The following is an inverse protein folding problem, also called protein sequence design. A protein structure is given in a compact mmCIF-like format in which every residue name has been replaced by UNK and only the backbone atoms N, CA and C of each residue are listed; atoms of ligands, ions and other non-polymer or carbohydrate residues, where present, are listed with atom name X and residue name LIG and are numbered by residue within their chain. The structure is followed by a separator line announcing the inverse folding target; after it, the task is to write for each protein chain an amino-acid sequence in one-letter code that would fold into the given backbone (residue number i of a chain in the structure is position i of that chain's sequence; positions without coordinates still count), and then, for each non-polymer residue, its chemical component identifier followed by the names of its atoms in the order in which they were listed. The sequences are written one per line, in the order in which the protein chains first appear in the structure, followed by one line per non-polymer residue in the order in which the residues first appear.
data_IF_764969101861
#
_entry.id   IF_764969101861
#
_cell.length_a   1.000
_cell.length_b   1.000
_cell.length_c   1.000
_cell.angle_alpha   90.00
_cell.angle_beta   90.00
_cell.angle_gamma   90.00
#
_symmetry.space_group_name_H-M   'P 1'
#
loop_
_entity.id
_entity.type
_entity.pdbx_description
1 polymer ?
#
# COMPACT_ATOMS: atom_id res chain seq x y z
N UNK A 1 9.37 12.98 -7.59
CA UNK A 1 8.00 12.06 -6.46
C UNK A 1 8.72 12.17 -5.16
N UNK A 2 8.21 11.36 -3.67
CA UNK A 2 8.56 11.14 -2.74
C UNK A 2 7.54 10.39 -2.55
N UNK A 3 8.33 8.71 -2.11
CA UNK A 3 7.16 7.77 -1.69
C UNK A 3 7.65 7.78 0.27
N UNK A 4 6.70 7.64 0.70
CA UNK A 4 6.77 7.18 2.38
C UNK A 4 5.95 6.14 2.16
N UNK A 5 6.87 5.15 2.97
CA UNK A 5 6.21 3.56 3.49
C UNK A 5 5.26 3.64 5.00
N UNK A 6 4.18 3.66 4.63
CA UNK A 6 3.63 3.69 6.20
C UNK A 6 3.60 2.25 6.85
N UNK A 7 3.46 1.40 6.24
CA UNK A 7 3.46 0.16 6.56
C UNK A 7 3.64 -1.06 5.44
N UNK A 8 4.35 -1.90 6.05
CA UNK A 8 4.28 -3.20 4.93
C UNK A 8 4.26 -4.74 5.85
N UNK A 9 3.06 -4.98 6.96
CA UNK A 9 2.26 -6.06 7.08
C UNK A 9 1.55 -6.56 6.28
N UNK A 10 1.34 -7.61 6.13
CA UNK A 10 0.15 -8.66 6.05
C UNK A 10 -0.76 -8.80 6.83
N UNK A 11 -2.35 -9.54 6.25
CA UNK A 11 -3.36 -9.42 7.12
C UNK A 11 -2.75 -10.04 8.47
N UNK A 12 -1.71 -10.77 8.77
CA UNK A 12 -1.42 -11.15 10.44
C UNK A 12 -0.77 -9.75 10.93
N UNK A 13 -1.71 -8.76 11.76
CA UNK A 13 -0.85 -7.77 12.52
C UNK A 13 0.81 -8.21 13.21
N UNK A 14 1.52 -7.64 13.22
CA UNK A 14 2.75 -7.39 13.54
C UNK A 14 3.04 -5.99 14.24
N UNK A 15 3.74 -6.41 15.37
CA UNK A 15 4.35 -5.85 16.35
C UNK A 15 4.49 -3.86 15.92
N UNK A 16 5.81 -4.57 14.44
CA UNK A 16 6.88 -3.12 14.54
C UNK A 16 6.07 -2.68 13.05
N UNK A 17 5.00 -3.06 12.18
CA UNK A 17 4.37 -2.22 11.32
C UNK A 17 2.31 -2.69 11.44
N UNK A 18 2.33 -1.11 10.42
CA UNK A 18 1.00 -1.45 10.28
C UNK A 18 1.11 -2.24 8.89
N UNK A 19 -0.16 -2.32 8.56
CA UNK A 19 -0.83 -3.13 7.69
C UNK A 19 -0.76 -2.20 6.09
N UNK A 20 -1.02 -2.67 5.23
CA UNK A 20 -1.00 -2.09 4.17
C UNK A 20 -0.96 -0.68 3.36
N UNK A 21 0.12 0.25 3.24
CA UNK A 21 -0.37 1.89 3.04
C UNK A 21 0.69 2.57 2.80
N UNK A 22 0.88 2.98 1.65
CA UNK A 22 2.18 4.07 0.92
C UNK A 22 1.36 5.53 0.75
N UNK A 23 2.41 6.50 0.99
CA UNK A 23 1.82 7.98 0.78
C UNK A 23 2.84 8.68 -0.04
N UNK A 24 2.02 8.23 -1.50
CA UNK A 24 2.94 9.65 -2.71
C UNK A 24 2.77 11.24 -2.34
N UNK A 25 3.86 11.67 -2.26
CA UNK A 25 3.84 12.88 -2.28
C UNK A 25 4.69 13.74 -3.99
N UNK A 26 3.66 14.56 -4.52
CA UNK A 26 4.44 15.56 -5.69
C UNK A 26 4.38 17.07 -5.33
N UNK A 27 4.96 17.60 -5.15
CA UNK A 27 4.46 19.77 -5.74
C UNK A 27 3.73 19.70 -4.25
N UNK A 28 3.17 18.97 -3.29
CA UNK A 28 2.10 19.47 -2.35
C UNK A 28 1.01 18.34 -2.64
N UNK A 29 1.41 17.69 -3.29
CA UNK A 29 -0.34 16.91 -3.94
C UNK A 29 0.06 15.70 -2.91
N UNK A 30 -0.85 14.95 -1.88
CA UNK A 30 -0.62 14.04 -1.43
C UNK A 30 -1.44 12.82 -1.82
N UNK A 31 -1.26 11.60 -2.22
CA UNK A 31 -1.84 10.65 -2.48
C UNK A 31 -1.90 9.31 -1.80
N UNK A 32 -2.98 8.99 -1.09
CA UNK A 32 -2.59 7.17 0.26
C UNK A 32 -2.75 6.56 -1.05
N UNK A 33 -1.92 5.23 -0.96
CA UNK A 33 -2.75 3.90 -1.37
C UNK A 33 -2.35 2.76 -0.13
N UNK A 34 -3.47 2.10 -0.12
CA UNK A 34 -4.41 1.41 0.65
C UNK A 34 -4.40 2.14 2.22
N UNK A 35 -5.60 1.96 3.34
CA UNK A 35 -5.29 2.03 4.50
C UNK A 35 -5.55 0.99 5.15
N UNK A 36 -4.70 0.20 5.69
CA UNK A 36 -4.74 -1.10 5.84
C UNK A 36 -4.73 -0.67 7.50
N UNK A 37 -4.99 -1.44 8.42
CA UNK A 37 -4.99 -1.07 10.28
C UNK A 37 -3.45 -0.73 10.55
N UNK A 38 -3.89 0.38 11.28
CA UNK A 38 -2.76 1.42 12.09
C UNK A 38 -2.31 2.05 11.00
N UNK A 39 -2.63 2.71 9.56
CA UNK A 39 -2.22 3.25 8.84
C UNK A 39 -2.68 4.92 8.91
N UNK A 40 -3.72 4.96 9.65
CA UNK A 40 -4.45 6.34 9.86
C UNK A 40 -3.63 7.13 10.82
N UNK A 41 -3.01 6.22 11.92
CA UNK A 41 -2.57 6.77 12.84
C UNK A 41 -1.20 6.99 12.18
N UNK A 42 -0.56 6.18 11.42
CA UNK A 42 0.81 6.21 11.01
C UNK A 42 1.33 7.58 9.58
N UNK A 43 -0.13 7.83 9.04
CA UNK A 43 -0.66 8.72 8.11
C UNK A 43 0.21 10.30 8.92
N UNK A 44 -0.48 10.32 10.28
CA UNK A 44 -0.84 11.70 11.00
C UNK A 44 0.43 12.11 11.46
N UNK A 45 1.70 10.97 11.51
CA UNK A 45 2.98 11.49 11.62
C UNK A 45 3.82 12.05 10.30
N UNK A 46 3.00 12.27 9.31
CA UNK A 46 3.57 12.77 8.33
C UNK A 46 3.23 14.00 7.44
N UNK A 47 1.20 13.62 7.40
CA UNK A 47 0.54 14.53 6.91
C UNK A 47 -0.64 14.34 7.43
N UNK A 48 -1.31 15.36 8.06
CA UNK A 48 -2.91 15.49 8.50
C UNK A 48 -3.90 14.84 7.30
N UNK A 49 -4.49 13.92 7.87
CA UNK A 49 -5.39 12.86 6.68
C UNK A 49 -6.14 14.14 5.72
N UNK A 50 -6.59 15.24 6.47
CA UNK A 50 -7.47 16.50 5.70
C UNK A 50 -6.61 16.69 4.90
N UNK A 51 -5.20 16.85 4.69
CA UNK A 51 -4.10 17.09 3.14
C UNK A 51 -4.43 16.47 2.60
N UNK A 52 -4.73 15.37 2.59
CA UNK A 52 -4.76 14.32 1.42
C UNK A 52 -5.07 14.75 0.34
N UNK A 53 -5.05 14.51 -0.71
CA UNK A 53 -5.53 14.86 -2.11
C UNK A 53 -6.34 14.01 -2.73
N UNK A 54 -6.24 12.70 -2.48
CA UNK A 54 -7.33 11.63 -2.93
C UNK A 54 -6.50 10.07 -2.04
N UNK A 55 -7.26 9.26 -1.62
CA UNK A 55 -7.12 8.03 -1.76
C UNK A 55 -7.40 7.10 -2.49
N UNK A 56 -6.78 6.17 -2.65
CA UNK A 56 -6.84 5.11 -3.69
C UNK A 56 -6.47 3.48 -3.06
N UNK A 57 -7.94 2.59 -2.37
CA UNK A 57 -7.60 1.15 -2.64
C UNK A 57 -7.40 0.05 -3.90
N UNK A 58 -6.90 -0.67 -3.75
CA UNK A 58 -6.24 -1.43 -4.19
C UNK A 58 -7.56 -2.94 -4.51
N UNK A 59 -7.92 -3.33 -3.31
CA UNK A 59 -8.49 -4.56 -2.98
C UNK A 59 -9.35 -4.44 -1.29
N UNK A 60 -10.40 -5.38 -1.34
CA UNK A 60 -11.31 -4.88 0.01
C UNK A 60 -10.71 -6.33 0.94
N UNK A 61 -9.31 -6.88 1.32
CA UNK A 61 -9.32 -7.58 2.11
C UNK A 61 -9.05 -6.51 3.27
N UNK A 62 -9.33 -6.54 4.50
CA UNK A 62 -9.25 -5.64 5.78
C UNK A 62 -7.57 -5.17 5.30
N UNK A 63 -6.54 -5.95 5.34
CA UNK A 63 -5.40 -5.04 5.92
C UNK A 63 -5.34 -4.02 4.66
N UNK A 64 -6.11 -3.69 3.57
CA UNK A 64 -6.23 -2.41 2.56
C UNK A 64 -7.05 -1.83 3.13
N UNK A 65 -7.73 -1.91 3.32
CA UNK A 65 -8.72 -0.88 4.02
C UNK A 65 -9.24 -0.40 5.21
N UNK A 66 -9.18 -1.10 5.95
CA UNK A 66 -10.25 -1.29 6.84
C UNK A 66 -10.00 -0.12 8.25
N UNK A 67 -8.92 0.56 8.10
CA UNK A 67 -8.64 2.26 8.45
C UNK A 67 -9.42 3.18 7.79
N UNK A 68 -9.94 3.34 6.79
CA UNK A 68 -10.96 3.73 6.36
C UNK A 68 -12.19 4.17 7.77
N UNK A 69 -12.64 3.37 8.25
CA UNK A 69 -13.63 3.76 9.43
C UNK A 69 -13.20 4.50 10.48
N UNK A 70 -11.83 4.88 11.21
CA UNK A 70 -11.45 5.83 11.85
C UNK A 70 -11.07 6.74 11.27
N UNK A 71 -10.45 6.79 10.58
CA UNK A 71 -9.87 7.99 9.46
C UNK A 71 -11.15 8.96 8.50
N UNK A 72 -12.28 8.34 8.57
CA UNK A 72 -13.83 9.36 8.63
C UNK A 72 -13.62 10.24 9.52
N UNK A 73 -13.02 10.21 10.87
CA UNK A 73 -13.48 11.26 11.77
C UNK A 73 -12.89 12.28 11.34
N UNK A 74 -11.82 12.30 10.81
CA UNK A 74 -11.00 13.84 10.71
C UNK A 74 -11.67 14.65 9.78
N UNK A 75 -12.86 14.76 8.99
CA UNK A 75 -13.31 15.16 8.29
C UNK A 75 -14.36 15.98 8.46
N UNK A 76 -15.75 15.37 9.01
CA UNK A 76 -16.82 15.78 8.81
C UNK A 76 -16.96 17.06 10.08
N UNK A 77 -15.65 17.52 10.89
CA UNK A 77 -15.60 18.34 11.87
C UNK A 77 -14.64 19.72 11.98
N UNK A 78 -14.78 20.24 12.01
CA UNK A 78 -14.34 22.04 11.91
C UNK A 78 -15.11 22.90 11.54
N UNK A 79 -14.08 23.91 11.96
CA UNK A 79 -15.41 25.66 10.87
C UNK A 79 -14.18 26.43 10.53
N UNK A 80 -14.07 26.04 8.94
CA UNK A 80 -15.18 25.51 8.10
C UNK A 80 -14.63 24.48 8.03
N UNK A 81 -15.47 23.17 7.71
CA UNK A 81 -15.32 21.62 8.18
C UNK A 81 -14.44 21.28 6.86
N UNK A 82 -13.44 20.55 6.14
CA UNK A 82 -12.65 20.17 5.18
C UNK A 82 -13.81 19.47 4.28
N UNK A 83 -13.58 20.05 3.07
CA UNK A 83 -13.64 18.92 2.16
C UNK A 83 -14.16 16.90 1.69
N UNK A 84 -14.94 16.71 1.38
CA UNK A 84 -14.59 15.12 1.47
C UNK A 84 -13.85 14.58 0.52
N UNK A 85 -13.02 13.81 1.17
CA UNK A 85 -11.99 13.16 0.39
C UNK A 85 -12.40 12.57 -0.26
N UNK A 86 -11.95 12.71 -1.78
CA UNK A 86 -11.67 11.95 -3.06
C UNK A 86 -11.39 10.67 -2.63
N UNK A 87 -12.31 9.10 -2.94
CA UNK A 87 -11.87 7.80 -2.53
C UNK A 87 -12.15 7.36 -3.88
N UNK A 88 -10.90 6.51 -4.04
CA UNK A 88 -11.68 5.79 -5.45
C UNK A 88 -11.24 4.16 -4.83
N UNK A 89 -11.74 3.76 -5.57
CA UNK A 89 -12.39 2.17 -4.91
C UNK A 89 -12.88 1.36 -6.46
N UNK A 90 -11.99 0.17 -6.03
CA UNK A 90 -12.74 -1.02 -6.86
C UNK A 90 -14.02 -0.87 -7.32
N UNK A 91 -14.79 -2.00 -8.20
CA UNK A 91 -16.16 -1.79 -8.79
C UNK A 91 -17.07 -2.55 -7.03
N UNK A 92 -18.14 -1.89 -6.71
CA UNK A 92 -19.00 -2.59 -5.35
C UNK A 92 -18.36 -1.98 -4.66
N UNK A 93 -17.42 -0.76 -4.72
CA UNK A 93 -17.36 -0.10 -3.28
C UNK A 93 -18.06 0.33 -2.40
N UNK A 94 -18.86 0.82 -3.27
CA UNK A 94 -20.18 1.99 -2.68
C UNK A 94 -20.71 0.69 -1.28
N UNK A 95 -21.17 -0.38 -1.71
CA UNK A 95 -22.02 -1.41 -1.06
C UNK A 95 -21.01 -1.83 -0.18
N UNK A 96 -20.05 -1.83 -0.47
CA UNK A 96 -18.98 -2.49 0.95
C UNK A 96 -18.82 -1.31 1.74
N UNK A 97 -18.92 0.13 1.39
CA UNK A 97 -19.05 0.90 1.99
C UNK A 97 -20.09 1.38 3.21
N UNK A 98 -21.24 1.10 2.47
CA UNK A 98 -22.81 1.06 2.87
C UNK A 98 -22.21 -0.61 3.83
N UNK A 99 -22.04 -1.83 3.72
CA UNK A 99 -21.59 -3.07 4.83
C UNK A 99 -21.22 -2.49 6.13
N UNK A 100 -19.89 -1.91 5.79
CA UNK A 100 -19.20 -1.69 6.64
C UNK A 100 -19.89 -0.63 7.77
N UNK A 101 -20.28 0.58 6.96
CA UNK A 101 -21.20 1.39 7.95
C UNK A 101 -22.56 1.25 8.61
N UNK A 102 -22.99 0.02 8.27
CA UNK A 102 -24.30 -0.71 8.69
C UNK A 102 -23.21 -1.38 10.39
N UNK A 103 -22.60 -1.75 9.75
CA UNK A 103 -21.86 -2.86 11.20
C UNK A 103 -20.96 -1.95 11.95
N UNK A 104 -20.82 -0.51 11.65
CA UNK A 104 -19.71 0.06 12.71
C UNK A 104 -20.57 1.29 13.34
N UNK A 105 -21.81 1.48 12.62
CA UNK A 105 -22.38 2.88 12.89
C UNK A 105 -23.79 2.50 12.53
N UNK A 106 -24.54 1.64 12.41
CA UNK A 106 -26.18 1.32 12.17
C UNK A 106 -26.39 2.31 11.58
N UNK A 107 -25.87 2.89 10.54
CA UNK A 107 -26.40 4.40 9.92
C UNK A 107 -26.10 4.24 8.66
N UNK A 108 -27.08 4.37 7.15
CA UNK A 108 -26.71 4.83 6.27
C UNK A 108 -26.02 6.00 5.81
N UNK A 109 -25.24 5.93 4.67
CA UNK A 109 -24.53 7.47 4.33
C UNK A 109 -23.56 7.66 5.43
N UNK A 110 -22.81 7.02 6.44
CA UNK A 110 -22.08 7.31 7.27
C UNK A 110 -20.72 7.79 6.66
N UNK A 111 -20.48 7.59 5.33
CA UNK A 111 -19.18 7.95 5.14
C UNK A 111 -19.16 9.50 3.99
N UNK A 112 -20.79 9.18 3.51
CA UNK A 112 -21.20 10.61 2.58
C UNK A 112 -20.57 11.75 3.27
N UNK A 113 -20.70 12.32 4.23
CA UNK A 113 -20.02 13.74 4.84
C UNK A 113 -18.12 13.69 4.63
N UNK A 114 -17.74 12.85 4.80
CA UNK A 114 -15.66 12.03 4.56
C UNK A 114 -15.91 12.18 3.14
N UNK A 115 -16.28 11.56 2.52
CA UNK A 115 -15.75 10.90 1.18
C UNK A 115 -16.70 11.13 0.20
N UNK A 116 -15.65 11.28 -0.79
CA UNK A 116 -16.04 11.39 -2.23
C UNK A 116 -16.05 10.42 -2.81
N UNK A 117 -16.56 9.29 -2.96
CA UNK A 117 -16.38 7.98 -3.48
C UNK A 117 -16.51 7.89 -4.73
N UNK A 118 -15.69 7.49 -5.40
CA UNK A 118 -15.38 6.92 -7.01
C UNK A 118 -15.42 5.52 -7.21
N UNK A 119 -15.86 5.11 -8.11
CA UNK A 119 -15.55 4.07 -8.21
C UNK A 119 -14.42 3.82 -9.64
N UNK A 120 -14.00 2.92 -9.79
CA UNK A 120 -12.69 2.94 -11.03
C UNK A 120 -13.10 1.85 -12.02
N UNK A 121 -12.28 1.52 -13.12
CA UNK A 121 -12.46 0.05 -13.88
C UNK A 121 -10.69 0.46 -14.06
N UNK A 122 -10.78 -0.87 -14.41
CA UNK A 122 -9.13 -1.41 -15.41
C UNK A 122 -8.16 -0.60 -15.99
N UNK A 123 -7.38 -0.07 -16.21
CA UNK A 123 -6.67 0.96 -17.03
C UNK A 123 -7.40 2.36 -17.29
N UNK A 124 -8.61 2.78 -16.53
CA UNK A 124 -8.90 4.19 -16.32
C UNK A 124 -8.00 5.35 -15.89
N UNK A 125 -7.27 6.20 -15.94
CA UNK A 125 -6.47 7.29 -15.75
C UNK A 125 -7.30 8.41 -15.10
N UNK A 126 -6.93 8.86 -13.62
CA UNK A 126 -6.98 9.91 -13.34
C UNK A 126 -6.20 10.80 -12.56
N UNK A 127 -6.06 12.06 -13.18
CA UNK A 127 -5.27 13.24 -12.66
C UNK A 127 -5.54 13.60 -11.14
N UNK A 128 -4.48 13.71 -10.20
CA UNK A 128 -5.02 14.20 -8.93
C UNK A 128 -3.56 15.08 -9.15
N UNK A 129 -3.80 16.58 -8.89
CA UNK A 129 -3.23 17.16 -9.56
C UNK A 129 -2.27 17.34 -9.68
N UNK A 130 -0.46 17.37 -10.29
CA UNK A 130 0.56 16.74 -10.63
C UNK A 130 0.74 15.20 -11.18
N UNK A 131 -0.49 14.30 -10.21
CA UNK A 131 0.12 12.78 -10.52
C UNK A 131 -0.65 12.15 -10.94
N UNK A 132 -0.49 11.45 -12.06
CA UNK A 132 -1.45 10.21 -12.68
C UNK A 132 -1.76 9.29 -12.21
N UNK A 133 -2.81 8.33 -12.38
CA UNK A 133 -3.19 7.50 -11.30
C UNK A 133 -3.78 6.49 -12.71
N UNK A 134 -3.21 5.13 -12.94
CA UNK A 134 -3.85 4.29 -13.61
C UNK A 134 -4.12 2.65 -13.07
N UNK A 135 -5.40 2.02 -12.34
CA UNK A 135 -5.25 0.71 -11.91
C UNK A 135 -5.35 -0.21 -13.08
N UNK A 136 -4.72 -1.41 -13.00
CA UNK A 136 -4.61 -1.86 -13.55
C UNK A 136 -5.12 -3.73 -12.78
N UNK A 137 -6.02 -4.48 -13.26
CA UNK A 137 -6.66 -5.73 -12.70
C UNK A 137 -5.64 -6.91 -12.69
N UNK A 138 -5.67 -7.36 -11.69
CA UNK A 138 -4.18 -8.42 -11.00
C UNK A 138 -4.90 -9.60 -10.65
N UNK A 139 -3.92 -10.53 -10.90
CA UNK A 139 -5.03 -12.20 -10.22
C UNK A 139 -4.31 -11.81 -8.54
N UNK A 140 -5.62 -12.19 -8.11
CA UNK A 140 -6.01 -12.67 -6.83
C UNK A 140 -6.82 -13.28 -6.07
N UNK A 141 -6.78 -13.41 -4.92
CA UNK A 141 -8.06 -14.30 -4.46
C UNK A 141 -9.43 -13.68 -4.68
N UNK A 142 -9.57 -12.00 -4.41
CA UNK A 142 -10.56 -11.48 -4.46
C UNK A 142 -10.24 -10.04 -5.94
N UNK A 143 -11.22 -9.71 -6.42
CA UNK A 143 -10.77 -8.57 -7.63
C UNK A 143 -9.34 -7.17 -6.98
N UNK A 144 -8.73 -7.53 -7.35
CA UNK A 144 -7.63 -6.80 -6.88
C UNK A 144 -6.67 -5.72 -8.16
N UNK A 145 -6.20 -4.80 -8.05
CA UNK A 145 -5.56 -3.88 -9.08
C UNK A 145 -3.85 -3.23 -8.25
N UNK A 146 -3.22 -3.85 -9.46
CA UNK A 146 -1.96 -3.07 -9.13
C UNK A 146 -1.97 -1.20 -9.90
N UNK A 147 -1.65 -0.57 -9.36
CA UNK A 147 -1.44 1.16 -9.33
C UNK A 147 -0.15 1.39 -10.13
N UNK A 148 -0.36 2.00 -11.62
CA UNK A 148 0.57 2.90 -12.49
C UNK A 148 0.56 4.16 -12.20
N UNK A 149 1.68 4.88 -11.32
CA UNK A 149 1.96 5.88 -10.77
C UNK A 149 2.99 6.93 -11.62
N UNK A 150 2.55 8.36 -12.20
CA UNK A 150 3.33 8.53 -13.26
C UNK A 150 3.41 10.14 -12.20
N UNK A 151 4.75 10.89 -12.32
CA UNK A 151 4.57 12.47 -11.39
C UNK A 151 4.79 13.37 -12.66
N UNK A 152 4.72 14.67 -11.98
CA UNK A 152 4.74 15.62 -12.87
C UNK A 152 6.27 15.90 -14.05
N UNK A 153 7.20 15.44 -13.46
CA UNK A 153 8.53 15.20 -14.53
C UNK A 153 9.01 13.69 -15.61
N UNK A 154 7.90 12.77 -15.41
CA UNK A 154 8.29 11.92 -16.04
C UNK A 154 8.77 10.31 -15.43
N UNK A 155 9.32 10.92 -13.71
CA UNK A 155 9.03 9.75 -12.58
C UNK A 155 7.66 8.68 -12.39
N UNK A 156 8.15 7.27 -12.77
CA UNK A 156 7.19 6.35 -12.54
C UNK A 156 7.66 5.28 -11.94
N UNK A 157 6.39 5.31 -10.87
CA UNK A 157 6.52 4.28 -10.23
C UNK A 157 5.08 3.12 -9.88
N UNK A 158 5.24 1.57 -9.73
CA UNK A 158 4.32 0.71 -10.04
C UNK A 158 4.21 -0.28 -8.40
N UNK A 159 3.16 0.67 -8.41
CA UNK A 159 2.33 -0.05 -6.78
C UNK A 159 1.91 -1.75 -6.80
N UNK A 160 2.28 -2.52 -6.97
CA UNK A 160 1.63 -4.08 -7.69
C UNK A 160 0.41 -4.64 -6.42
N UNK A 161 0.38 -3.98 -5.24
CA UNK A 161 -0.61 -4.68 -4.26
C UNK A 161 -0.72 -6.04 -3.98
N UNK A 162 -1.79 -6.72 -3.71
CA UNK A 162 -1.67 -7.99 -3.24
C UNK A 162 -1.53 -8.54 -5.14
N UNK A 163 -1.17 -9.94 -5.06
CA UNK A 163 -1.18 -10.60 -6.38
C UNK A 163 -0.06 -11.83 -6.17
N UNK A 164 -0.53 -12.70 -7.07
CA UNK A 164 0.10 -13.90 -7.82
C UNK A 164 1.23 -13.36 -8.72
N UNK A 165 1.76 -14.59 -9.19
CA UNK A 165 2.97 -14.17 -10.45
C UNK A 165 2.14 -13.90 -11.81
N UNK A 166 2.67 -12.42 -12.17
CA UNK A 166 1.86 -11.94 -13.40
C UNK A 166 3.01 -11.24 -14.35
N UNK A 167 2.87 -11.60 -15.56
CA UNK A 167 3.76 -11.45 -16.93
C UNK A 167 3.06 -9.85 -16.90
N UNK A 168 1.76 -9.19 -16.94
CA UNK A 168 1.24 -7.78 -16.89
C UNK A 168 2.45 -7.37 -16.35
N UNK A 169 2.20 -7.46 -14.80
CA UNK A 169 2.94 -6.36 -13.54
C UNK A 169 4.48 -6.28 -14.09
N UNK A 170 4.63 -7.56 -14.58
CA UNK A 170 6.58 -7.06 -14.98
C UNK A 170 6.54 -6.16 -16.68
N UNK A 171 5.77 -6.21 -17.61
CA UNK A 171 5.52 -5.90 -18.32
C UNK A 171 4.85 -3.87 -17.76
N UNK A 172 3.67 -4.11 -17.18
CA UNK A 172 3.69 -2.44 -16.69
C UNK A 172 5.12 -1.83 -16.13
N UNK A 173 5.46 -2.65 -15.24
CA UNK A 173 6.27 -1.90 -14.83
C UNK A 173 8.12 -1.45 -15.35
N UNK A 174 8.29 -2.09 -16.90
CA UNK A 174 8.87 -1.82 -17.82
C UNK A 174 9.50 -0.10 -18.12
N UNK A 175 10.50 0.14 -17.48
CA UNK A 175 10.95 1.50 -17.69
C UNK A 175 10.16 2.15 -16.31
N UNK A 176 9.80 1.65 -15.55
CA UNK A 176 9.41 2.53 -14.01
C UNK A 176 10.75 2.74 -13.08
N UNK A 177 11.03 3.78 -12.92
CA UNK A 177 12.13 3.65 -11.62
C UNK A 177 11.85 2.41 -10.06
N UNK A 178 10.10 3.02 -9.81
CA UNK A 178 10.67 1.98 -8.43
C UNK A 178 9.40 0.72 -8.84
N UNK A 179 9.67 -0.49 -8.41
CA UNK A 179 8.18 -1.49 -8.55
C UNK A 179 8.14 -1.89 -6.90
N UNK A 180 7.18 -1.65 -6.28
CA UNK A 180 6.73 -1.82 -4.61
C UNK A 180 6.06 -3.32 -4.97
N UNK A 181 6.31 -4.54 -4.52
CA UNK A 181 6.06 -5.50 -4.40
C UNK A 181 5.44 -6.28 -3.08
N UNK A 182 4.64 -7.20 -3.02
CA UNK A 182 4.17 -7.96 -1.99
C UNK A 182 5.43 -9.01 -1.96
N UNK A 183 5.72 -10.41 -1.06
CA UNK A 183 6.51 -11.44 0.00
C UNK A 183 5.43 -11.79 0.92
N UNK A 184 4.49 -12.39 0.37
CA UNK A 184 3.44 -12.83 1.65
C UNK A 184 4.16 -14.49 1.95
N UNK A 185 4.15 -14.88 0.67
CA UNK A 185 5.12 -16.34 0.92
C UNK A 185 6.07 -16.82 1.15
N UNK A 186 5.93 -17.71 1.71
CA UNK A 186 7.28 -18.52 2.77
C UNK A 186 7.85 -19.34 1.25
N UNK A 187 6.52 -20.13 0.95
CA UNK A 187 7.05 -20.99 -0.69
C UNK A 187 6.05 -21.12 -1.31
N UNK A 188 5.98 -20.36 -2.88
CA UNK A 188 4.85 -20.19 -3.95
C UNK A 188 3.74 -21.13 -4.14
N UNK A 189 4.87 -22.32 -4.05
CA UNK A 189 4.22 -23.82 -4.17
C UNK A 189 3.30 -24.02 -3.59
N UNK A 190 3.23 -23.52 -2.33
CA UNK A 190 2.24 -23.77 -1.22
C UNK A 190 0.73 -23.35 -1.05
N UNK A 191 0.41 -21.88 -2.81
CA UNK A 191 -0.43 -21.21 -2.40
C UNK A 191 -1.74 -21.95 -2.78
N UNK A 192 -2.79 -21.04 -2.98
CA UNK A 192 -4.20 -21.78 -4.14
C UNK A 192 -3.48 -21.72 -5.24
N UNK A 193 -4.66 -22.77 -5.83
CA UNK A 193 -4.25 -22.81 -7.45
C UNK A 193 -4.42 -21.64 -8.04
N UNK A 194 -4.97 -20.87 -7.97
CA UNK A 194 -5.29 -19.27 -8.53
C UNK A 194 -4.41 -18.73 -8.37
N UNK A 195 -3.17 -19.06 -7.46
CA UNK A 195 -1.63 -17.75 -7.27
C UNK A 195 -2.29 -16.56 -6.87
N UNK A 196 -2.57 -16.36 -5.64
CA UNK A 196 -2.98 -15.14 -4.92
C UNK A 196 -1.72 -14.59 -4.77
N UNK A 197 -0.83 -15.08 -4.22
CA UNK A 197 0.85 -14.69 -3.86
C UNK A 197 1.53 -14.28 -4.05
N UNK A 198 3.26 -13.30 -3.95
CA UNK A 198 4.01 -14.14 -4.32
C UNK A 198 5.03 -14.58 -3.12
N UNK A 199 5.90 -15.32 -3.24
CA UNK A 199 7.18 -15.77 -2.62
C UNK A 199 8.30 -14.86 -2.54
N UNK A 200 9.67 -14.81 -2.07
CA UNK A 200 10.62 -13.37 -2.12
C UNK A 200 10.93 -13.84 -3.12
N UNK A 201 11.33 -15.32 -3.84
CA UNK A 201 12.07 -15.63 -5.18
C UNK A 201 11.64 -15.21 -6.29
N UNK A 202 10.25 -15.20 -6.21
CA UNK A 202 9.50 -14.77 -7.31
C UNK A 202 9.25 -13.14 -7.71
N UNK A 203 8.74 -12.42 -6.55
CA UNK A 203 8.76 -10.99 -6.38
C UNK A 203 10.64 -10.72 -7.07
N UNK A 204 11.20 -10.85 -6.99
CA UNK A 204 13.09 -10.91 -6.74
C UNK A 204 12.87 -11.40 -8.82
N UNK A 205 12.29 -12.24 -8.90
CA UNK A 205 12.06 -12.37 -10.29
C UNK A 205 11.06 -11.35 -11.32
N UNK A 206 10.41 -10.70 -10.86
CA UNK A 206 9.55 -9.71 -11.40
C UNK A 206 10.63 -8.40 -11.59
N UNK A 207 11.25 -7.99 -10.46
CA UNK A 207 11.94 -6.97 -10.63
C UNK A 207 13.36 -6.88 -11.07
N UNK A 208 13.93 -8.09 -11.45
CA UNK A 208 14.77 -8.07 -12.95
C UNK A 208 14.27 -8.61 -13.81
N UNK A 209 13.10 -9.09 -14.15
CA UNK A 209 12.23 -9.01 -15.34
C UNK A 209 12.05 -7.52 -16.25
N UNK A 210 11.20 -6.89 -15.12
CA UNK A 210 10.85 -5.76 -15.60
C UNK A 210 12.34 -4.52 -15.72
N UNK A 211 13.46 -5.14 -14.77
CA UNK A 211 14.21 -4.22 -15.04
C UNK A 211 14.00 -2.41 -14.70
N UNK A 212 13.52 -2.69 -13.63
CA UNK A 212 13.38 -1.20 -12.57
C UNK A 212 14.56 -0.86 -11.99
N UNK A 213 14.53 0.22 -11.60
CA UNK A 213 15.89 0.86 -10.81
C UNK A 213 16.11 0.57 -8.96
N UNK A 214 14.78 0.02 -8.78
CA UNK A 214 14.56 -0.18 -7.56
C UNK A 214 13.04 -1.30 -7.24
N UNK A 215 13.38 -2.62 -6.43
CA UNK A 215 12.41 -3.10 -6.23
C UNK A 215 12.25 -2.39 -4.59
N UNK A 216 11.26 -2.80 -4.20
CA UNK A 216 11.13 -3.10 -2.70
C UNK A 216 9.65 -3.69 -1.95
N UNK A 217 10.07 -4.67 -1.10
CA UNK A 217 9.19 -5.78 -1.37
C UNK A 217 8.68 -5.51 0.27
N UNK A 218 7.25 -5.20 0.31
CA UNK A 218 6.27 -5.21 1.13
C UNK A 218 5.64 -6.42 1.38
N UNK A 219 3.89 -6.43 2.27
CA UNK A 219 2.99 -7.44 2.88
C UNK A 219 4.08 -8.35 2.70
N UNK A 220 4.79 -8.49 3.76
CA UNK A 220 5.54 -9.53 4.43
C UNK A 220 5.81 -9.79 6.06
N UNK A 221 5.86 -10.95 6.59
CA UNK A 221 5.77 -11.40 8.10
C UNK A 221 7.28 -10.93 8.31
N UNK A 222 6.87 -9.79 9.86
CA UNK A 222 8.02 -8.95 9.87
C UNK A 222 9.18 -10.11 10.66
N UNK A 223 9.01 -11.34 11.25
CA UNK A 223 9.65 -12.16 11.59
C UNK A 223 10.56 -12.61 10.18
N UNK A 224 10.14 -12.88 8.90
CA UNK A 224 11.05 -13.06 7.97
C UNK A 224 11.98 -12.26 7.28
N UNK A 225 11.73 -11.04 7.53
CA UNK A 225 12.60 -9.73 7.28
C UNK A 225 14.32 -9.86 7.05
N UNK A 226 14.55 -10.66 7.87
CA UNK A 226 16.06 -10.97 7.65
C UNK A 226 16.62 -11.71 6.78
N UNK A 227 15.56 -12.87 6.27
CA UNK A 227 15.67 -13.93 5.50
C UNK A 227 15.29 -13.39 4.59
N UNK A 228 14.53 -12.78 4.20
CA UNK A 228 14.29 -12.12 2.98
C UNK A 228 15.38 -10.82 2.37
N UNK A 229 15.65 -10.15 3.12
CA UNK A 229 17.20 -9.36 2.89
C UNK A 229 18.04 -10.10 2.95
N UNK A 230 18.23 -11.74 3.52
CA UNK A 230 19.43 -12.42 2.84
C UNK A 230 19.35 -12.62 1.36
N UNK A 231 18.10 -13.03 1.09
CA UNK A 231 17.57 -13.69 -0.23
C UNK A 231 17.78 -12.12 -1.42
N UNK A 232 17.33 -11.01 -0.89
CA UNK A 232 17.30 -10.17 -2.26
C UNK A 232 19.14 -9.80 -1.77
N UNK A 233 19.99 -9.70 -0.99
CA UNK A 233 21.45 -9.41 -1.05
C UNK A 233 22.05 -10.93 -2.23
N UNK A 234 21.46 -11.62 -1.87
CA UNK A 234 21.98 -13.16 -2.60
C UNK A 234 21.80 -12.59 -4.15
N UNK A 235 20.58 -11.97 -4.15
CA UNK A 235 20.25 -12.41 -5.96
C UNK A 235 20.92 -10.70 -6.85
N UNK A 236 22.02 -10.50 -6.01
CA UNK A 236 22.74 -9.46 -6.95
C UNK A 236 21.46 -8.03 -7.66
N UNK A 237 19.86 -8.10 -7.23
CA UNK A 237 19.33 -7.32 -7.87
C UNK A 237 19.35 -6.05 -7.14
N UNK A 238 18.99 -4.84 -8.08
CA UNK A 238 18.47 -3.70 -6.69
C UNK A 238 17.16 -3.85 -6.03
N UNK A 239 17.17 -4.53 -4.93
CA UNK A 239 15.82 -5.26 -4.54
C UNK A 239 16.31 -4.97 -2.87
N UNK A 240 15.13 -4.61 -1.87
CA UNK A 240 15.98 -4.89 -0.44
C UNK A 240 13.90 -5.06 0.28
N UNK A 241 14.12 -6.16 1.30
CA UNK A 241 12.24 -5.38 1.88
C UNK A 241 12.06 -3.71 2.25
N UNK A 242 10.90 -3.13 2.05
CA UNK A 242 10.62 -1.65 2.58
C UNK A 242 10.66 -2.07 4.48
N UNK A 243 10.58 -0.89 5.35
CA UNK A 243 10.39 -0.99 6.54
C UNK A 243 9.51 0.50 6.60
N UNK A 244 8.46 0.13 7.37
CA UNK A 244 8.01 1.60 7.81
C UNK A 244 8.75 2.65 8.37
N UNK A 245 8.52 4.18 7.45
CA UNK A 245 9.00 4.84 7.68
C UNK A 245 10.17 5.37 6.54
N UNK A 246 10.54 4.19 5.71
CA UNK A 246 11.13 4.62 4.42
C UNK A 246 10.76 5.36 3.85
N UNK A 247 11.64 6.24 3.25
CA UNK A 247 11.34 7.63 1.90
C UNK A 247 12.06 7.45 1.25
N UNK A 248 11.57 7.44 -0.39
CA UNK A 248 11.97 7.23 -1.57
C UNK A 248 11.88 8.25 -2.12
N UNK A 249 12.92 8.97 -2.68
CA UNK A 249 13.14 10.08 -3.50
C UNK A 249 13.11 9.39 -5.13
N UNK A 250 12.55 9.59 -6.20
CA UNK A 250 12.21 8.76 -7.53
C UNK A 250 12.14 10.65 -8.18
N UNK A 251 13.08 10.42 -9.02
CA UNK A 251 13.10 11.32 -10.06
C UNK A 251 13.75 10.80 -11.38
N UNK A 252 13.25 11.17 -12.33
CA UNK A 252 13.88 10.36 -13.85
C UNK A 252 14.93 10.05 -14.15
N UNK A 253 15.18 8.66 -13.82
CA UNK A 253 16.86 7.85 -14.23
C UNK A 253 16.98 7.67 -12.84
N UNK A 254 16.94 8.52 -11.49
CA UNK A 254 17.41 8.17 -10.51
C UNK A 254 16.35 8.14 -8.95
N UNK A 255 16.87 6.70 -7.98
CA UNK A 255 16.30 6.26 -7.14
C UNK A 255 17.15 6.63 -5.76
N UNK A 256 16.47 7.48 -5.13
CA UNK A 256 17.22 7.30 -3.53
C UNK A 256 16.72 7.05 -2.10
N UNK A 257 17.09 6.19 -1.48
CA UNK A 257 16.30 5.60 -0.67
C UNK A 257 16.61 6.07 0.73
N UNK A 258 16.23 6.54 1.74
CA UNK A 258 16.45 7.08 2.99
C UNK A 258 15.85 5.60 4.00
N UNK A 259 16.73 5.42 4.81
CA UNK A 259 16.15 4.60 6.21
C UNK A 259 15.59 5.45 7.30
N UNK A 260 14.49 4.92 7.88
CA UNK A 260 13.90 5.16 8.60
C UNK A 260 14.65 5.67 9.50
N UNK A 261 13.75 7.47 9.86
CA UNK A 261 14.47 8.08 11.11
C UNK A 261 14.55 7.67 12.32
N UNK A 262 13.20 7.20 12.38
CA UNK A 262 12.96 5.89 13.64
C UNK A 262 13.78 4.90 14.40
N UNK A 263 14.27 4.50 14.93
CA UNK A 263 15.05 3.08 15.71
C UNK A 263 13.57 1.79 14.99
N UNK A 264 14.30 1.06 14.52
CA UNK A 264 13.33 -0.35 14.28
C UNK A 264 12.38 -0.52 16.12
N UNK A 265 11.25 -0.37 15.80
CA UNK A 265 10.71 -1.14 17.01
C UNK A 265 11.43 -2.11 17.54
N UNK A 266 11.63 -2.40 18.66
CA UNK A 266 12.17 -3.34 19.20
C UNK A 266 10.96 -4.20 20.09
N UNK A 267 10.55 -5.92 19.92
CA UNK A 267 9.42 -6.27 20.45
C UNK A 267 10.02 -5.98 22.07
N UNK A 268 8.81 -5.55 23.44
CA UNK A 268 8.95 -6.08 24.05
C UNK A 268 9.00 -7.31 24.45
N UNK A 269 10.38 -8.24 25.93
CA UNK A 269 10.46 -8.97 25.86
C UNK A 269 9.14 -9.57 26.80
N UNK A 270 8.58 -10.75 26.21
CA UNK A 270 7.40 -11.34 26.29
C UNK A 270 7.26 -12.10 27.49
N UNK A 271 6.56 -11.25 28.67
CA UNK A 271 6.36 -12.05 29.98
C UNK A 271 6.26 -13.29 29.70
N UNK A 272 6.55 -14.24 30.92
CA UNK A 272 5.79 -15.33 30.63
C UNK A 272 4.36 -15.40 31.04
N UNK A 273 3.63 -16.05 30.12
CA UNK A 273 2.12 -16.42 30.55
C UNK A 273 1.93 -16.70 32.02
N UNK A 274 1.53 -15.91 32.76
CA UNK A 274 1.41 -15.94 33.83
C UNK A 274 -0.03 -17.22 33.90
N UNK A 275 -0.05 -18.02 34.27
CA UNK A 275 -1.13 -19.06 34.08
C UNK A 275 -2.58 -18.46 34.86
N UNK A 276 -3.68 -18.33 34.31
CA UNK A 276 -5.08 -17.76 35.34
C UNK A 276 -5.28 -19.29 35.26
N UNK A 277 -5.96 -19.31 36.52
CA UNK A 277 -6.23 -20.46 37.28
C UNK A 277 -7.69 -20.20 37.08
#
# INVERSE_FOLDING_TARGET
MRLTILGTGSARPVGDSAQSGILVEADGTYVLFDIGAGIASKLEQYVTATRLSALFIGHYHADHWIDIGPMRYRFPWGDPAPAPLPVYLPPGGRDKLEHLAAAIAERQGFFDPAYAVREYESGQTFRVGPLTVTPHAVGHYVPAYSMDIRGPRGERVVYAGDMGPSEMVIDLARDAEVLILEATLEDGSTDDARRGHLDTPEAIDHVRRSGVKQGLLVHYWSERRDIIRGLCAASGMPVQPAVPGMVVDVAPGEVRVEAPAVPAWVPPSVPERVAVD
#
